data_IF_150355194732
#
_entry.id   IF_150355194732
#
_cell.length_a   1.000
_cell.length_b   1.000
_cell.length_c   1.000
_cell.angle_alpha   90.00
_cell.angle_beta   90.00
_cell.angle_gamma   90.00
#
_symmetry.space_group_name_H-M   'P 1'
#
loop_
_entity.id
_entity.type
_entity.pdbx_description
1 polymer ?
#
# COMPACT_ATOMS: atom_id res chain seq x y z
N UNK A 1 19.16 11.98 -13.45
CA UNK A 1 18.03 10.68 -12.90
C UNK A 1 17.87 10.04 -13.93
N UNK A 2 17.56 8.94 -14.20
CA UNK A 2 17.26 8.04 -14.94
C UNK A 2 16.35 6.83 -14.29
N UNK A 3 15.08 6.57 -14.15
CA UNK A 3 14.09 5.87 -13.44
C UNK A 3 13.58 5.25 -14.43
N UNK A 4 13.17 3.91 -14.03
CA UNK A 4 12.46 2.54 -14.75
C UNK A 4 11.69 2.87 -15.27
N UNK A 5 10.29 2.39 -15.83
CA UNK A 5 9.16 2.19 -15.89
C UNK A 5 8.55 1.76 -15.06
N UNK A 6 7.13 2.35 -14.62
CA UNK A 6 6.35 1.96 -13.71
C UNK A 6 5.48 0.55 -14.06
N UNK A 7 6.32 -0.66 -13.98
CA UNK A 7 5.19 -1.30 -14.62
C UNK A 7 3.80 -1.99 -14.64
N UNK A 8 3.46 -1.73 -13.11
CA UNK A 8 2.38 -1.88 -12.47
C UNK A 8 1.39 -0.63 -13.46
N UNK A 9 1.67 0.36 -12.97
CA UNK A 9 0.98 1.42 -13.78
C UNK A 9 1.21 1.39 -15.65
N UNK A 10 2.02 1.27 -15.79
CA UNK A 10 1.93 0.81 -17.50
C UNK A 10 1.15 -0.23 -17.56
N UNK A 11 0.99 -1.56 -17.19
CA UNK A 11 -0.10 -2.63 -17.33
C UNK A 11 -1.28 -1.93 -17.31
N UNK A 12 -1.71 -1.61 -16.08
CA UNK A 12 -2.89 -1.10 -15.79
C UNK A 12 -3.32 0.39 -16.90
N UNK A 13 -2.88 1.22 -16.80
CA UNK A 13 -2.71 2.19 -17.99
C UNK A 13 -3.58 1.02 -19.59
N UNK A 14 -2.32 0.31 -19.76
CA UNK A 14 -3.16 -0.43 -21.54
C UNK A 14 -4.37 -1.39 -21.28
N UNK A 15 -4.41 -2.08 -19.85
CA UNK A 15 -5.15 -3.01 -20.03
C UNK A 15 -7.03 -2.87 -19.22
N UNK A 16 -6.89 -1.77 -18.17
CA UNK A 16 -7.78 -1.55 -17.59
C UNK A 16 -8.88 -1.10 -18.28
N UNK A 17 -8.58 -0.73 -19.06
CA UNK A 17 -9.56 -0.47 -19.89
C UNK A 17 -10.80 -2.03 -20.56
N UNK A 18 -10.02 -3.12 -20.33
CA UNK A 18 -10.93 -4.65 -21.17
C UNK A 18 -11.54 -5.23 -20.17
N UNK A 19 -11.34 -4.73 -19.11
CA UNK A 19 -11.68 -4.80 -17.65
C UNK A 19 -13.16 -4.65 -17.70
N UNK A 20 -13.98 -5.98 -17.15
CA UNK A 20 -15.37 -6.32 -16.89
C UNK A 20 -15.49 -6.82 -15.76
N UNK A 21 -14.23 -7.67 -15.25
CA UNK A 21 -13.98 -8.09 -13.77
C UNK A 21 -12.50 -7.56 -13.56
N UNK A 22 -12.65 -6.66 -12.94
CA UNK A 22 -11.49 -5.54 -12.04
C UNK A 22 -11.27 -6.61 -10.64
N UNK A 23 -9.85 -7.51 -11.15
CA UNK A 23 -9.14 -8.18 -10.04
C UNK A 23 -7.82 -7.52 -10.10
N UNK A 24 -7.35 -6.62 -10.75
CA UNK A 24 -5.81 -6.16 -10.45
C UNK A 24 -6.14 -4.89 -9.79
N UNK A 25 -6.94 -4.04 -9.41
CA UNK A 25 -7.45 -3.39 -8.34
C UNK A 25 -7.22 -3.26 -6.97
N UNK A 26 -6.21 -2.87 -6.23
CA UNK A 26 -5.64 -3.28 -4.84
C UNK A 26 -6.70 -1.94 -4.14
N UNK A 27 -7.73 -1.34 -4.03
CA UNK A 27 -8.48 -0.80 -3.27
C UNK A 27 -9.56 -1.60 -2.73
N UNK A 28 -10.10 -1.56 -1.41
CA UNK A 28 -11.51 -1.92 -0.98
C UNK A 28 -12.09 -0.95 -1.94
N UNK A 29 -13.76 -1.16 -2.00
CA UNK A 29 -14.88 -0.53 -2.83
C UNK A 29 -14.81 0.94 -2.15
N UNK A 30 -14.33 1.45 -3.48
CA UNK A 30 -14.34 2.83 -2.81
C UNK A 30 -16.09 3.59 -2.26
N UNK A 31 -15.27 4.25 -1.38
CA UNK A 31 -16.79 5.00 -1.06
C UNK A 31 -17.64 6.65 -1.72
N UNK A 32 -18.38 6.87 -1.70
CA UNK A 32 -18.91 7.67 -1.93
C UNK A 32 -18.99 8.90 -0.74
N UNK A 33 -19.12 10.11 -1.13
CA UNK A 33 -19.05 11.30 0.06
C UNK A 33 -20.62 10.92 0.59
N UNK A 34 -21.87 10.18 -0.09
CA UNK A 34 -23.29 9.79 0.52
C UNK A 34 -23.03 8.70 1.32
N UNK A 35 -22.56 7.65 0.78
CA UNK A 35 -21.64 6.59 1.71
C UNK A 35 -21.37 6.71 2.84
N UNK A 36 -20.23 7.84 2.96
CA UNK A 36 -19.50 8.72 4.14
C UNK A 36 -20.73 9.28 5.22
N UNK A 37 -21.06 9.91 4.54
CA UNK A 37 -22.31 10.40 5.28
C UNK A 37 -23.30 9.81 6.22
N UNK A 38 -23.60 8.38 4.84
CA UNK A 38 -24.64 7.28 6.04
C UNK A 38 -23.49 6.64 7.10
N UNK A 39 -22.72 6.49 6.51
CA UNK A 39 -21.82 5.55 8.17
C UNK A 39 -21.51 6.81 8.94
N UNK A 40 -21.04 8.04 8.52
CA UNK A 40 -21.12 9.02 9.79
C UNK A 40 -22.11 9.53 10.43
N UNK A 41 -23.17 9.47 10.07
CA UNK A 41 -24.37 10.11 10.87
C UNK A 41 -24.48 11.55 10.65
N UNK A 42 -23.37 12.27 10.27
CA UNK A 42 -23.08 13.39 10.62
C UNK A 42 -24.17 14.31 9.37
N UNK A 43 -24.45 15.75 9.61
CA UNK A 43 -25.46 16.09 9.06
C UNK A 43 -24.97 16.96 7.56
N UNK A 44 -25.43 16.15 6.34
CA UNK A 44 -24.55 16.39 5.06
C UNK A 44 -24.98 17.77 4.88
N UNK A 45 -25.97 18.35 5.16
CA UNK A 45 -26.15 20.13 4.57
C UNK A 45 -25.53 20.81 5.07
N UNK A 46 -25.33 20.52 6.74
CA UNK A 46 -24.18 21.54 7.18
C UNK A 46 -22.85 21.27 7.05
N UNK A 47 -22.46 20.59 6.57
CA UNK A 47 -20.79 19.79 6.26
C UNK A 47 -20.98 20.21 4.68
N UNK A 48 -21.52 20.04 4.01
CA UNK A 48 -21.53 21.28 2.87
C UNK A 48 -21.42 22.10 2.55
N UNK A 49 -22.49 22.94 3.37
CA UNK A 49 -22.72 24.77 3.50
C UNK A 49 -21.38 25.15 4.02
N UNK A 50 -20.75 24.26 5.10
CA UNK A 50 -19.28 24.45 5.38
C UNK A 50 -18.10 24.67 4.96
N UNK A 51 -17.73 23.48 4.16
CA UNK A 51 -17.24 23.58 2.33
C UNK A 51 -17.30 24.44 2.23
N UNK A 52 -18.50 25.03 1.36
CA UNK A 52 -18.53 25.98 0.54
C UNK A 52 -18.65 27.52 1.32
N UNK A 53 -18.63 27.41 2.22
CA UNK A 53 -17.79 28.75 3.08
C UNK A 53 -16.79 28.41 3.41
N UNK A 54 -15.67 27.55 3.12
CA UNK A 54 -14.05 27.52 3.63
C UNK A 54 -13.64 28.26 2.33
N UNK A 55 -12.95 29.23 2.72
CA UNK A 55 -12.20 30.07 1.76
C UNK A 55 -10.61 29.12 0.93
N UNK A 56 -10.70 29.13 -0.22
CA UNK A 56 -9.87 28.18 -1.03
C UNK A 56 -8.14 28.70 -0.90
N UNK A 57 -7.99 29.33 0.43
CA UNK A 57 -6.71 29.83 0.66
C UNK A 57 -5.66 28.17 0.57
N UNK A 58 -4.16 28.26 1.21
CA UNK A 58 -3.04 27.63 1.01
C UNK A 58 -3.42 26.61 2.51
N UNK A 59 -4.78 27.13 3.25
CA UNK A 59 -4.71 26.35 4.26
C UNK A 59 -3.62 26.07 5.56
N UNK A 60 -3.40 25.11 6.24
CA UNK A 60 -2.07 24.88 7.12
C UNK A 60 -1.17 23.89 6.39
N UNK A 61 0.28 24.64 6.33
CA UNK A 61 1.47 24.18 5.03
C UNK A 61 1.49 22.71 6.21
N UNK A 62 1.81 22.53 7.55
CA UNK A 62 1.55 21.19 7.62
C UNK A 62 0.34 20.08 7.83
N UNK A 63 -0.40 20.41 7.68
CA UNK A 63 -2.12 19.78 7.71
C UNK A 63 -2.55 20.65 8.35
N UNK A 64 -4.13 20.17 8.06
CA UNK A 64 -5.09 20.70 8.88
C UNK A 64 -4.83 19.94 10.60
N UNK A 65 -5.13 20.71 11.65
CA UNK A 65 -5.11 20.31 13.15
C UNK A 65 -5.72 19.25 13.15
N UNK A 66 -7.39 19.04 13.22
CA UNK A 66 -8.11 18.18 13.03
C UNK A 66 -7.90 16.88 12.63
N UNK A 67 -7.24 17.07 11.35
CA UNK A 67 -7.02 15.81 10.41
C UNK A 67 -6.18 15.15 11.60
N UNK A 68 -4.48 15.74 11.85
CA UNK A 68 -3.84 15.44 11.96
C UNK A 68 -3.63 14.85 13.24
N UNK A 69 -5.18 15.78 14.26
CA UNK A 69 -5.36 14.87 15.68
C UNK A 69 -6.76 13.41 15.05
N UNK A 70 -7.14 13.39 14.32
CA UNK A 70 -7.39 12.19 13.96
C UNK A 70 -6.63 11.19 13.28
N UNK A 71 -5.38 11.18 12.43
CA UNK A 71 -4.53 10.64 12.00
C UNK A 71 -3.48 9.95 13.52
N UNK A 72 -3.33 10.78 14.28
CA UNK A 72 -2.40 10.46 16.19
C UNK A 72 -2.95 9.56 16.22
N UNK A 73 -4.53 9.26 16.14
CA UNK A 73 -5.05 8.23 17.04
C UNK A 73 -5.31 6.77 16.33
N UNK A 74 -4.51 6.94 15.31
CA UNK A 74 -4.42 5.63 14.52
C UNK A 74 -3.09 5.00 15.16
N UNK A 75 -1.95 6.01 15.91
CA UNK A 75 -0.84 5.43 16.40
C UNK A 75 -0.90 5.29 17.87
N UNK A 76 -0.20 4.70 18.81
CA UNK A 76 0.32 4.95 20.40
C UNK A 76 0.94 5.93 20.69
N UNK A 77 2.13 5.78 20.02
CA UNK A 77 3.20 7.33 20.23
C UNK A 77 3.55 8.05 19.37
N UNK A 78 2.62 8.32 18.51
CA UNK A 78 3.03 9.41 17.00
C UNK A 78 1.85 10.40 17.49
N UNK A 79 2.34 11.73 17.99
CA UNK A 79 1.33 12.98 18.47
C UNK A 79 0.93 13.66 17.03
N UNK A 80 0.60 14.58 17.16
CA UNK A 80 -0.03 15.80 15.69
C UNK A 80 1.46 16.39 15.24
N UNK A 81 2.27 17.10 16.20
CA UNK A 81 3.83 17.41 15.64
C UNK A 81 4.21 16.66 14.87
N UNK A 82 4.20 15.14 14.83
CA UNK A 82 5.02 14.24 14.22
C UNK A 82 4.35 13.95 12.85
N UNK A 83 3.44 14.89 12.67
CA UNK A 83 2.47 14.30 11.12
C UNK A 83 2.82 15.24 9.97
N UNK A 84 3.20 14.61 8.92
CA UNK A 84 2.80 15.36 7.64
C UNK A 84 1.96 15.22 6.71
N UNK A 85 1.01 15.91 6.46
CA UNK A 85 0.57 15.65 5.10
C UNK A 85 0.97 15.61 4.03
N UNK A 86 0.54 14.83 2.67
CA UNK A 86 0.96 14.92 1.74
C UNK A 86 0.07 14.32 0.58
N UNK A 87 0.09 14.34 -0.89
CA UNK A 87 -0.53 14.06 -1.52
C UNK A 87 -0.50 12.68 -2.08
N UNK A 88 -1.25 11.79 -1.12
CA UNK A 88 -1.21 10.49 -1.29
C UNK A 88 -0.47 9.82 -0.87
N UNK A 89 0.00 8.85 -0.49
CA UNK A 89 0.89 7.88 0.09
C UNK A 89 2.23 7.48 -1.31
N UNK A 90 1.79 8.00 -2.32
CA UNK A 90 2.83 7.90 -3.65
C UNK A 90 3.57 9.73 -3.57
N UNK A 91 3.11 10.65 -2.80
CA UNK A 91 3.95 11.62 -2.48
C UNK A 91 4.79 11.39 -0.97
N UNK A 92 3.93 10.59 -0.37
CA UNK A 92 4.89 10.71 0.32
C UNK A 92 6.21 10.06 0.59
N UNK A 93 6.04 8.40 0.11
CA UNK A 93 7.02 7.80 -0.17
C UNK A 93 8.04 8.71 -0.93
N UNK A 94 7.96 9.38 -2.17
CA UNK A 94 8.77 10.22 -3.04
C UNK A 94 9.68 11.75 -2.38
N UNK A 95 8.96 11.93 -1.37
CA UNK A 95 9.14 13.37 -0.57
C UNK A 95 10.08 12.06 0.77
N UNK A 96 9.81 10.85 1.03
CA UNK A 96 11.05 10.13 2.29
C UNK A 96 12.16 10.13 1.48
N UNK A 97 12.28 9.81 0.00
CA UNK A 97 13.39 9.38 -0.63
C UNK A 97 14.34 10.66 -0.89
N UNK A 98 13.59 12.00 -1.72
CA UNK A 98 14.17 12.68 -1.73
C UNK A 98 14.31 14.14 -0.88
N UNK A 99 14.42 13.74 0.30
CA UNK A 99 14.29 14.34 1.47
C UNK A 99 15.58 13.61 1.99
N UNK A 100 15.78 12.71 2.15
CA UNK A 100 17.36 12.07 3.43
C UNK A 100 17.89 11.27 2.82
N UNK A 101 17.94 11.04 1.37
CA UNK A 101 19.16 10.04 0.40
C UNK A 101 20.00 10.30 -0.33
N UNK A 102 21.21 10.39 -0.14
CA UNK A 102 21.92 11.65 -0.77
C UNK A 102 22.47 10.30 -2.11
N UNK A 103 23.23 10.39 -3.26
CA UNK A 103 23.57 9.60 -4.18
C UNK A 103 24.87 8.62 -3.52
N UNK A 104 25.75 9.04 -2.34
CA UNK A 104 26.31 8.03 -1.74
C UNK A 104 26.07 7.20 -0.82
N UNK A 105 24.53 7.05 -0.23
CA UNK A 105 24.28 6.49 0.51
C UNK A 105 23.59 5.14 -0.03
N UNK A 106 23.47 4.11 1.33
CA UNK A 106 23.10 2.76 1.00
C UNK A 106 21.40 2.66 1.49
N UNK A 107 21.02 1.91 0.24
CA UNK A 107 19.07 2.08 0.60
C UNK A 107 18.68 0.53 0.43
N UNK A 108 18.50 -0.24 1.02
CA UNK A 108 17.66 -1.76 1.04
C UNK A 108 16.10 -1.63 0.93
N UNK A 109 15.72 -2.28 -0.18
CA UNK A 109 14.74 -2.20 -0.40
C UNK A 109 13.81 -3.71 -0.04
N UNK A 110 12.76 -4.38 0.29
CA UNK A 110 13.03 -5.52 0.72
C UNK A 110 11.49 -6.04 -0.61
N UNK A 111 11.73 -7.07 -1.81
CA UNK A 111 11.17 -7.27 -2.60
C UNK A 111 10.58 -8.22 -2.71
N UNK A 112 9.43 -8.96 -3.25
CA UNK A 112 8.25 -8.26 -4.06
C UNK A 112 8.03 -7.13 -3.30
N UNK A 113 7.95 -5.77 -3.83
CA UNK A 113 6.79 -4.88 -3.30
C UNK A 113 6.65 -3.79 -4.33
N UNK A 114 5.82 -2.82 -3.79
CA UNK A 114 5.41 -1.42 -4.76
C UNK A 114 6.79 -0.99 -5.18
N UNK A 115 6.78 -0.56 -6.14
CA UNK A 115 8.23 0.06 -7.39
C UNK A 115 8.68 0.86 -6.81
N UNK A 116 7.99 1.90 -6.34
CA UNK A 116 8.60 3.14 -5.78
C UNK A 116 9.57 3.02 -4.46
N UNK A 117 8.97 2.07 -3.68
CA UNK A 117 10.23 1.54 -2.89
C UNK A 117 11.76 1.50 -3.23
N UNK A 118 11.96 0.51 -4.39
CA UNK A 118 13.36 0.26 -5.05
C UNK A 118 13.33 0.92 -6.28
N UNK A 119 12.41 1.56 -6.89
CA UNK A 119 13.27 1.90 -8.47
C UNK A 119 13.15 3.32 -7.89
N UNK A 120 12.57 4.31 -6.80
CA UNK A 120 13.10 5.58 -6.62
C UNK A 120 14.78 5.57 -5.99
N UNK A 121 14.94 5.22 -5.00
CA UNK A 121 16.28 4.92 -4.57
C UNK A 121 17.08 4.27 -5.59
N UNK A 122 17.17 3.49 -6.63
CA UNK A 122 17.70 2.83 -8.02
C UNK A 122 18.27 4.14 -8.89
N UNK A 123 16.65 5.04 -9.01
CA UNK A 123 17.14 6.35 -10.19
C UNK A 123 18.56 7.07 -9.52
N UNK A 124 19.10 7.44 -8.24
CA UNK A 124 19.94 8.63 -8.15
C UNK A 124 20.95 7.79 -6.75
N UNK A 125 20.55 6.86 -6.70
CA UNK A 125 21.72 6.35 -5.23
C UNK A 125 22.97 5.12 -5.99
N UNK A 126 23.84 5.02 -5.86
CA UNK A 126 24.55 4.55 -6.33
C UNK A 126 24.71 2.98 -5.65
N UNK A 127 24.10 3.02 -4.44
CA UNK A 127 24.40 1.40 -3.73
C UNK A 127 22.88 1.11 -2.97
N UNK A 128 22.00 1.46 -3.81
CA UNK A 128 20.61 0.86 -3.85
C UNK A 128 20.54 -0.93 -4.05
N UNK A 129 20.57 -1.91 -2.70
CA UNK A 129 20.72 -2.63 -2.96
C UNK A 129 18.86 -3.52 -2.52
N UNK A 130 18.76 -4.56 -3.17
CA UNK A 130 17.41 -5.53 -2.84
C UNK A 130 17.54 -6.52 -1.91
N UNK A 131 16.35 -6.99 -0.92
CA UNK A 131 16.52 -8.03 -0.24
C UNK A 131 14.72 -8.48 -0.91
N UNK A 132 15.21 -10.23 -1.42
CA UNK A 132 13.66 -10.86 -1.71
C UNK A 132 13.25 -11.68 -0.81
N UNK A 133 12.15 -11.51 -1.00
CA UNK A 133 11.25 -12.05 0.26
C UNK A 133 10.81 -13.38 -0.68
N UNK A 134 10.90 -14.79 0.03
CA UNK A 134 10.71 -15.81 -0.05
C UNK A 134 9.03 -16.30 -0.25
N UNK A 135 8.81 -17.14 -1.13
CA UNK A 135 7.58 -17.74 -1.01
C UNK A 135 7.45 -18.87 0.27
N UNK A 136 8.42 -19.41 -0.23
CA UNK A 136 8.82 -20.70 1.12
C UNK A 136 8.99 -20.13 3.06
N UNK A 137 9.22 -18.81 2.68
CA UNK A 137 9.35 -18.22 4.04
C UNK A 137 7.92 -17.30 4.53
N UNK A 138 6.87 -17.59 3.68
CA UNK A 138 5.61 -16.65 3.57
C UNK A 138 5.93 -15.40 3.13
N UNK A 139 6.79 -15.39 2.32
CA UNK A 139 7.08 -13.41 2.17
C UNK A 139 7.29 -12.65 3.31
N UNK A 140 8.06 -13.23 4.28
CA UNK A 140 8.56 -12.73 5.27
C UNK A 140 10.41 -12.22 5.19
N UNK A 141 10.87 -11.10 5.56
CA UNK A 141 11.84 -11.46 5.48
C UNK A 141 13.00 -12.06 6.35
N UNK A 142 14.21 -12.46 5.71
CA UNK A 142 15.42 -13.31 6.36
C UNK A 142 15.97 -11.92 7.21
N UNK A 143 15.81 -11.92 8.68
CA UNK A 143 16.86 -11.35 9.08
C UNK A 143 18.58 -11.73 9.42
N UNK A 144 18.69 -12.49 8.64
CA UNK A 144 20.01 -12.81 8.90
C UNK A 144 20.53 -12.47 7.53
N UNK A 145 19.82 -12.64 6.51
CA UNK A 145 20.09 -12.05 4.92
C UNK A 145 20.38 -10.35 5.29
N UNK A 146 19.00 -9.75 6.08
CA UNK A 146 19.32 -8.20 5.92
C UNK A 146 20.58 -7.82 7.03
N UNK A 147 20.82 -8.46 8.05
CA UNK A 147 22.26 -8.24 8.79
C UNK A 147 22.84 -7.95 7.86
N UNK A 148 23.58 -8.79 7.20
CA UNK A 148 24.20 -9.16 5.93
C UNK A 148 24.38 -7.82 5.27
N UNK A 149 23.39 -7.13 4.81
CA UNK A 149 23.39 -6.35 3.60
C UNK A 149 23.80 -4.88 4.57
N UNK A 150 23.44 -4.87 5.89
CA UNK A 150 24.03 -3.80 6.48
C UNK A 150 24.61 -3.23 6.02
N UNK A 151 25.47 -1.91 5.95
CA UNK A 151 26.92 -1.10 6.40
C UNK A 151 26.46 0.07 7.31
N UNK A 152 27.84 0.53 7.60
CA UNK A 152 28.06 1.75 7.84
C UNK A 152 27.48 3.31 7.24
N UNK A 153 26.82 3.02 5.90
CA UNK A 153 26.50 3.70 4.62
C UNK A 153 25.13 3.31 4.73
N UNK A 154 24.41 2.56 5.61
CA UNK A 154 23.17 2.15 5.43
C UNK A 154 22.10 3.36 6.12
N UNK A 155 21.36 4.18 5.18
CA UNK A 155 21.13 5.33 4.91
C UNK A 155 19.05 4.76 5.76
N UNK A 156 18.54 4.04 4.70
CA UNK A 156 17.39 3.54 4.66
C UNK A 156 17.01 2.33 4.54
N UNK A 157 15.97 1.64 4.87
CA UNK A 157 15.38 0.07 4.89
C UNK A 157 14.37 0.83 4.66
N UNK A 158 13.54 0.03 3.52
CA UNK A 158 12.02 0.24 2.65
C UNK A 158 11.45 -1.24 3.04
N UNK A 159 10.68 -1.05 3.88
CA UNK A 159 9.38 -2.03 4.00
C UNK A 159 7.90 -1.87 3.56
N UNK A 160 6.79 -2.64 3.24
CA UNK A 160 6.05 -2.58 2.76
C UNK A 160 5.24 -3.54 4.34
N UNK A 161 4.22 -2.83 5.00
CA UNK A 161 3.27 -4.32 5.76
C UNK A 161 2.28 -3.25 6.33
N UNK A 162 1.09 -4.28 5.60
CA UNK A 162 1.23 -5.14 5.15
C UNK A 162 1.91 -5.05 3.64
N UNK A 163 2.10 -6.13 3.22
CA UNK A 163 2.73 -6.29 1.62
C UNK A 163 1.61 -6.31 0.66
N UNK A 164 2.26 -5.66 -0.33
CA UNK A 164 1.62 -5.24 -1.41
C UNK A 164 2.76 -5.94 -2.60
N UNK A 165 2.48 -7.06 -3.41
CA UNK A 165 1.42 -7.84 -3.98
C UNK A 165 0.82 -8.93 -2.88
N UNK A 166 1.88 -9.53 -1.64
CA UNK A 166 1.49 -10.82 -1.46
C UNK A 166 0.76 -11.11 -0.66
N UNK A 167 0.37 -9.66 0.21
CA UNK A 167 -0.73 -9.66 1.50
C UNK A 167 0.35 -10.29 2.89
N UNK A 168 1.51 -10.46 2.67
CA UNK A 168 2.20 -10.80 4.25
C UNK A 168 2.14 -9.73 5.07
N UNK A 169 2.29 -10.22 6.26
CA UNK A 169 2.12 -9.29 7.68
C UNK A 169 3.10 -10.14 8.47
N UNK A 170 4.38 -8.80 8.46
CA UNK A 170 5.25 -9.02 9.55
C UNK A 170 4.75 -8.68 10.67
N UNK A 171 5.26 -9.74 11.98
CA UNK A 171 4.37 -9.38 13.55
C UNK A 171 5.32 -8.55 14.20
N UNK A 172 4.63 -8.50 15.19
CA UNK A 172 5.27 -6.98 16.03
C UNK A 172 6.63 -7.50 16.41
N UNK A 173 7.38 -8.97 16.97
CA UNK A 173 8.36 -9.19 17.03
C UNK A 173 9.82 -9.03 16.43
N UNK A 174 9.15 -9.30 14.84
CA UNK A 174 10.23 -9.25 13.50
C UNK A 174 10.18 -7.47 13.21
N UNK A 175 9.21 -6.77 13.29
CA UNK A 175 9.63 -5.50 13.12
C UNK A 175 10.37 -4.82 14.18
N UNK A 176 10.34 -5.18 15.51
CA UNK A 176 11.48 -4.83 16.89
C UNK A 176 12.82 -4.73 16.17
N UNK A 177 13.04 -6.66 15.47
CA UNK A 177 14.13 -6.78 14.97
C UNK A 177 14.57 -6.39 14.03
N UNK A 178 13.74 -5.61 12.88
CA UNK A 178 14.47 -4.71 12.07
C UNK A 178 14.93 -3.74 12.10
N UNK A 179 13.61 -3.18 13.65
CA UNK A 179 14.32 -1.90 13.95
C UNK A 179 15.76 -1.61 14.88
N UNK A 180 16.26 -3.02 16.04
CA UNK A 180 16.87 -2.94 16.38
C UNK A 180 18.51 -3.03 15.55
N UNK A 181 18.32 -3.83 13.92
CA UNK A 181 19.21 -3.75 12.84
C UNK A 181 19.34 -2.81 12.17
N UNK A 182 18.20 -1.85 12.15
CA UNK A 182 18.69 -0.10 11.89
C UNK A 182 19.24 0.67 12.62
N UNK A 183 19.06 0.32 13.79
CA UNK A 183 19.59 0.94 14.76
C UNK A 183 20.65 1.16 15.05
N UNK A 184 21.39 0.35 14.84
CA UNK A 184 23.18 -0.55 14.98
C UNK A 184 23.72 0.26 13.74
N UNK A 185 23.36 1.02 12.68
CA UNK A 185 23.67 1.71 11.45
C UNK A 185 23.34 3.26 11.80
N UNK A 186 22.13 3.42 12.61
CA UNK A 186 21.34 4.63 12.61
C UNK A 186 20.72 5.18 11.41
N UNK A 187 20.45 4.34 10.55
CA UNK A 187 19.33 3.94 9.45
C UNK A 187 17.74 4.45 10.25
N UNK A 188 17.25 5.14 9.03
CA UNK A 188 16.23 5.34 8.89
C UNK A 188 15.12 3.86 8.67
N UNK A 189 13.98 3.30 8.98
CA UNK A 189 12.86 2.44 7.83
C UNK A 189 12.26 3.14 7.66
N UNK A 190 11.27 3.31 6.29
CA UNK A 190 10.27 3.46 5.61
C UNK A 190 9.82 2.43 5.50
N UNK A 191 8.66 2.75 6.48
CA UNK A 191 7.09 1.32 6.26
C UNK A 191 6.44 1.94 5.88
N UNK A 192 5.05 1.53 4.48
CA UNK A 192 4.62 2.03 3.64
C UNK A 192 3.42 1.01 4.27
N UNK A 193 2.38 1.39 5.15
CA UNK A 193 1.73 1.04 6.01
C UNK A 193 0.38 1.41 5.27
N UNK A 194 -0.24 1.20 3.71
CA UNK A 194 -1.28 2.30 3.18
C UNK A 194 -2.53 0.90 3.24
N UNK A 195 -2.18 -0.35 3.58
CA UNK A 195 -3.00 -1.28 4.33
C UNK A 195 -2.92 -1.67 6.11
N UNK A 196 -2.55 -0.85 6.56
CA UNK A 196 -2.62 -0.76 7.90
C UNK A 196 -4.10 -0.85 8.49
N UNK A 197 -4.25 -2.28 9.00
CA UNK A 197 -5.80 -2.05 9.42
C UNK A 197 -7.15 -2.50 8.33
N UNK A 198 -6.84 -2.97 7.38
CA UNK A 198 -6.95 -3.90 6.72
C UNK A 198 -6.65 -5.45 6.76
N UNK A 199 -7.68 -5.98 8.21
CA UNK A 199 -7.09 -7.99 8.21
C UNK A 199 -8.76 -8.50 8.02
N UNK A 200 -8.71 -9.56 7.76
CA UNK A 200 -9.85 -10.26 7.85
C UNK A 200 -10.31 -10.73 9.32
N UNK A 201 -9.36 -10.56 10.40
CA UNK A 201 -9.51 -11.06 11.55
C UNK A 201 -9.63 -9.68 12.82
N UNK A 202 -9.71 -8.42 11.94
CA UNK A 202 -9.64 -7.10 12.45
C UNK A 202 -8.10 -6.70 13.21
N UNK A 203 -7.23 -7.86 13.26
CA UNK A 203 -6.26 -7.62 14.23
C UNK A 203 -5.43 -6.25 14.22
N UNK A 204 -4.75 -5.99 15.43
CA UNK A 204 -4.01 -4.52 15.58
C UNK A 204 -3.00 -4.69 15.17
N UNK A 205 -2.40 -3.85 13.85
CA UNK A 205 -1.18 -4.07 13.31
C UNK A 205 -0.37 -2.86 13.99
N UNK A 206 1.47 -3.48 14.38
CA UNK A 206 1.81 -1.72 14.77
C UNK A 206 2.39 -1.56 13.53
N UNK A 207 2.63 0.03 14.13
CA UNK A 207 3.26 0.74 13.17
C UNK A 207 5.02 0.76 13.46
N UNK A 208 5.72 0.93 12.12
CA UNK A 208 7.00 0.94 12.61
C UNK A 208 7.34 2.96 13.98
N UNK A 209 6.57 3.49 13.30
CA UNK A 209 6.78 4.97 13.70
C UNK A 209 6.40 5.06 15.25
N UNK A 210 5.36 3.86 15.87
CA UNK A 210 5.72 3.77 17.31
C UNK A 210 6.54 2.70 17.67
N UNK A 211 7.29 1.97 16.99
CA UNK A 211 8.41 0.96 17.31
C UNK A 211 9.94 1.83 17.64
N UNK A 212 9.97 2.40 16.29
CA UNK A 212 11.15 2.85 16.20
C UNK A 212 11.18 4.35 16.19
N UNK A 213 12.18 5.40 16.52
CA UNK A 213 11.88 7.17 16.58
C UNK A 213 12.45 7.22 15.11
N UNK A 214 12.88 6.62 14.69
CA UNK A 214 13.44 6.78 13.38
C UNK A 214 12.24 6.12 11.72
N UNK A 215 11.25 5.21 12.74
CA UNK A 215 10.37 4.49 11.89
C UNK A 215 9.70 5.86 11.24
N UNK A 216 9.56 5.51 9.92
CA UNK A 216 8.43 6.04 9.20
C UNK A 216 7.82 5.55 8.49
N UNK A 217 6.66 6.27 9.32
CA UNK A 217 5.23 5.45 8.73
C UNK A 217 4.17 6.14 7.54
N UNK A 218 4.32 5.70 6.40
CA UNK A 218 4.08 6.31 5.18
C UNK A 218 2.16 5.68 5.16
N UNK A 219 0.92 6.49 4.83
CA UNK A 219 -0.06 5.55 4.97
C UNK A 219 -0.99 6.79 4.44
N UNK A 220 -2.27 6.30 3.64
CA UNK A 220 -3.48 7.34 3.07
C UNK A 220 -4.62 7.10 3.30
N UNK A 221 -5.42 8.08 2.72
CA UNK A 221 -7.22 7.70 3.09
C UNK A 221 -7.54 6.84 1.60
N UNK A 222 -6.37 6.25 0.74
CA UNK A 222 -7.02 5.47 -0.40
C UNK A 222 -7.18 3.95 -0.24
N UNK A 223 -6.63 3.23 1.02
CA UNK A 223 -6.60 1.34 0.65
C UNK A 223 -7.44 1.73 1.80
N UNK A 224 -7.15 1.71 3.45
CA UNK A 224 -7.98 1.74 4.46
C UNK A 224 -9.07 2.42 4.68
N UNK A 225 -9.40 3.36 4.09
CA UNK A 225 -10.40 4.56 4.41
C UNK A 225 -11.71 4.49 2.93
N UNK A 226 -11.08 3.74 1.75
CA UNK A 226 -11.21 4.09 0.84
C UNK A 226 -12.01 5.02 -0.09
N UNK A 227 -11.32 6.18 0.11
CA UNK A 227 -11.33 7.38 -0.47
C UNK A 227 -9.99 7.92 -1.30
N UNK A 228 -9.46 6.85 -2.34
CA UNK A 228 -8.67 7.39 -3.14
C UNK A 228 -8.66 8.59 -3.64
N UNK A 229 -9.90 9.07 -4.07
CA UNK A 229 -9.83 9.99 -5.22
C UNK A 229 -9.38 11.58 -4.00
N UNK A 230 -9.72 11.43 -3.22
CA UNK A 230 -9.01 12.50 -1.88
C UNK A 230 -7.04 13.39 -2.64
N UNK A 231 -6.68 12.21 -2.77
CA UNK A 231 -5.54 12.35 -3.06
C UNK A 231 -4.58 12.68 -2.10
N UNK A 232 -4.92 12.15 -0.26
CA UNK A 232 -4.17 12.47 0.40
C UNK A 232 -3.76 11.71 1.31
N UNK A 233 -2.85 11.56 1.83
CA UNK A 233 -1.70 10.65 2.67
C UNK A 233 -0.94 11.67 3.76
N UNK A 234 -0.07 11.01 4.40
CA UNK A 234 1.06 11.68 5.39
C UNK A 234 1.93 10.53 5.59
N UNK A 235 2.78 11.28 6.31
CA UNK A 235 3.83 10.55 6.89
C UNK A 235 3.77 10.82 8.25
N UNK A 236 4.33 10.34 9.27
CA UNK A 236 4.55 10.04 10.55
C UNK A 236 5.44 9.28 10.85
N UNK A 237 6.43 10.34 11.82
CA UNK A 237 7.53 10.12 12.25
C UNK A 237 7.79 11.00 13.25
N UNK A 238 8.67 10.03 14.39
CA UNK A 238 8.76 10.98 15.74
C UNK A 238 10.26 11.45 15.42
N UNK A 239 10.84 11.41 15.01
CA UNK A 239 12.06 12.44 14.51
C UNK A 239 11.80 13.49 14.30
N UNK A 240 12.00 14.19 15.46
CA UNK A 240 11.52 15.94 14.57
C UNK A 240 12.00 16.41 13.52
N UNK A 241 14.21 16.20 13.58
CA UNK A 241 14.40 16.52 12.87
C UNK A 241 14.37 16.24 11.19
N UNK A 242 13.87 15.09 10.90
CA UNK A 242 13.08 14.50 10.04
C UNK A 242 11.77 15.27 9.24
N UNK A 243 10.80 15.36 10.16
CA UNK A 243 10.10 15.42 9.69
C UNK A 243 10.31 17.35 9.83
N UNK A 244 11.11 18.38 10.23
CA UNK A 244 11.30 19.12 9.59
C UNK A 244 12.30 19.79 8.04
N UNK A 245 12.76 18.75 7.98
CA UNK A 245 13.03 17.86 6.62
C UNK A 245 12.13 17.90 5.72
N UNK A 246 11.29 16.98 6.19
CA UNK A 246 10.61 17.07 4.53
C UNK A 246 9.71 18.08 4.64
N UNK A 247 9.18 18.87 5.41
CA UNK A 247 8.34 20.35 5.32
C UNK A 247 9.37 21.37 4.89
N UNK A 248 10.39 21.19 4.59
CA UNK A 248 11.59 22.18 4.02
C UNK A 248 11.92 21.29 2.42
N UNK A 249 11.64 20.07 2.34
CA UNK A 249 11.60 19.58 1.00
C UNK A 249 10.48 19.79 0.22
N UNK A 250 9.00 19.40 1.00
CA UNK A 250 7.81 19.18 0.55
C UNK A 250 7.54 20.93 -0.08
N UNK A 251 8.33 22.09 0.71
CA UNK A 251 7.97 23.38 -0.19
C UNK A 251 8.49 23.33 -1.24
N UNK A 252 9.08 22.65 -1.94
CA UNK A 252 9.40 22.55 -3.96
C UNK A 252 9.16 21.45 -4.73
N UNK A 253 7.78 20.85 -3.98
CA UNK A 253 6.95 20.00 -4.65
C UNK A 253 5.75 20.97 -4.68
N UNK A 254 5.06 20.34 -3.02
CA UNK A 254 3.66 20.94 -3.12
C UNK A 254 3.89 22.01 -1.66
N UNK A 255 2.91 22.70 -1.02
CA UNK A 255 3.34 23.83 -0.33
C UNK A 255 2.32 23.66 0.91
N UNK A 256 1.18 22.83 0.45
CA UNK A 256 0.05 22.41 1.12
C UNK A 256 -1.04 21.33 0.58
N UNK A 257 -1.58 20.87 1.36
CA UNK A 257 -2.60 20.01 0.78
C UNK A 257 -4.14 20.56 0.27
N UNK A 258 -4.88 20.13 -0.12
CA UNK A 258 -5.92 20.88 -0.38
C UNK A 258 -6.61 20.76 0.93
N UNK A 259 -7.35 21.90 1.23
CA UNK A 259 -7.74 22.46 1.93
C UNK A 259 -9.67 21.54 2.09
N UNK A 260 -10.00 21.16 1.09
CA UNK A 260 -11.41 20.82 1.00
C UNK A 260 -11.43 19.15 0.95
N UNK A 261 -10.10 18.60 0.65
CA UNK A 261 -9.90 17.40 0.77
C UNK A 261 -9.66 17.13 2.20
N UNK A 262 -8.34 17.54 2.52
CA UNK A 262 -8.39 17.50 4.22
C UNK A 262 -9.85 17.51 5.56
N UNK A 263 -10.68 18.53 4.65
CA UNK A 263 -12.27 18.69 5.96
C UNK A 263 -12.42 16.84 5.84
N UNK A 264 -13.28 16.77 4.37
CA UNK A 264 -13.61 15.34 4.15
C UNK A 264 -12.85 14.30 4.92
N UNK A 265 -11.67 14.72 4.06
CA UNK A 265 -10.69 13.00 5.49
C UNK A 265 -10.73 13.47 7.09
N UNK A 266 -10.94 14.88 7.43
CA UNK A 266 -11.28 14.72 8.89
C UNK A 266 -12.08 14.54 9.60
N UNK A 267 -13.44 14.08 8.61
CA UNK A 267 -14.63 13.69 8.97
C UNK A 267 -14.55 12.04 8.62
N UNK A 268 -13.87 11.58 8.12
CA UNK A 268 -13.92 10.28 7.78
C UNK A 268 -12.63 9.63 8.59
N UNK A 269 -11.86 10.35 9.41
CA UNK A 269 -10.68 9.78 9.96
C UNK A 269 -11.80 10.12 11.85
N UNK A 270 -12.76 10.55 11.73
CA UNK A 270 -13.36 10.71 13.26
C UNK A 270 -14.19 9.74 13.50
N UNK A 271 -15.04 8.95 12.14
CA UNK A 271 -15.27 7.59 11.56
C UNK A 271 -14.74 6.36 11.82
N UNK A 272 -12.99 6.68 11.69
CA UNK A 272 -12.10 5.32 11.17
C UNK A 272 -12.80 4.16 11.34
N UNK A 273 -13.07 4.22 12.54
CA UNK A 273 -13.54 2.61 13.46
C UNK A 273 -14.60 2.14 12.73
N UNK A 274 -15.56 2.96 11.98
CA UNK A 274 -16.24 2.73 11.62
C UNK A 274 -16.40 2.02 10.09
N UNK A 275 -15.70 2.61 9.66
CA UNK A 275 -15.19 2.22 8.21
C UNK A 275 -14.12 1.04 8.01
N UNK A 276 -13.33 1.24 9.06
CA UNK A 276 -12.41 -0.03 8.86
C UNK A 276 -13.21 -1.18 9.30
N UNK A 277 -13.78 -0.88 9.81
CA UNK A 277 -15.10 -2.48 10.39
C UNK A 277 -15.52 -2.89 9.10
N UNK A 278 -16.26 -1.72 8.22
CA UNK A 278 -16.59 -2.14 7.15
C UNK A 278 -15.88 -3.08 6.05
N UNK A 279 -14.63 -1.99 6.19
CA UNK A 279 -13.57 -2.86 4.93
C UNK A 279 -13.25 -4.15 5.56
N UNK A 280 -12.95 -4.79 6.58
CA UNK A 280 -12.60 -5.54 7.52
C UNK A 280 -13.15 -6.35 7.09
N UNK A 281 -14.28 -6.23 6.90
CA UNK A 281 -15.74 -7.62 6.47
C UNK A 281 -16.29 -7.78 5.12
N UNK A 282 -15.29 -6.49 4.30
CA UNK A 282 -15.36 -6.87 2.94
C UNK A 282 -13.78 -7.80 2.78
N UNK A 283 -12.82 -7.94 3.46
CA UNK A 283 -11.61 -8.23 3.45
C UNK A 283 -12.15 -10.08 3.53
N UNK A 284 -12.94 -10.13 4.45
CA UNK A 284 -13.05 -11.29 5.34
C UNK A 284 -13.70 -12.15 4.22
N UNK A 285 -15.08 -11.70 3.82
CA UNK A 285 -15.99 -12.29 2.62
C UNK A 285 -14.87 -12.24 1.18
N UNK A 286 -14.03 -11.47 0.81
CA UNK A 286 -13.79 -11.75 -0.81
C UNK A 286 -12.73 -12.51 -0.13
N UNK A 287 -11.55 -12.82 0.80
CA UNK A 287 -10.43 -13.44 1.07
C UNK A 287 -11.50 -15.22 1.36
N UNK A 288 -12.04 -15.04 1.94
CA UNK A 288 -13.24 -16.44 1.38
C UNK A 288 -13.43 -16.98 0.61
N UNK A 289 -13.66 -16.48 -0.36
CA UNK A 289 -13.99 -16.41 -1.96
C UNK A 289 -12.85 -16.89 -2.79
N UNK A 290 -12.20 -16.36 -2.26
CA UNK A 290 -10.27 -16.42 -2.96
C UNK A 290 -9.83 -18.04 -2.63
N UNK A 291 -9.89 -18.25 -1.31
CA UNK A 291 -9.52 -19.16 -0.64
C UNK A 291 -10.36 -20.37 -1.29
N UNK A 292 -11.22 -20.67 -0.92
CA UNK A 292 -12.73 -21.50 -1.53
C UNK A 292 -11.93 -21.97 -3.13
N UNK A 293 -11.70 -20.87 -3.94
CA UNK A 293 -11.41 -21.62 -5.29
C UNK A 293 -9.88 -21.76 -5.51
N UNK A 294 -9.22 -21.56 -4.73
CA UNK A 294 -7.32 -22.04 -4.85
C UNK A 294 -7.54 -23.54 -4.25
N UNK A 295 -8.27 -23.74 -3.08
CA UNK A 295 -8.44 -24.70 -2.70
C UNK A 295 -9.18 -25.75 -3.62
N UNK A 296 -10.04 -25.49 -4.39
CA UNK A 296 -10.48 -26.23 -5.40
C UNK A 296 -9.79 -26.68 -6.55
N UNK A 297 -8.87 -25.65 -6.86
CA UNK A 297 -8.21 -26.06 -8.30
C UNK A 297 -7.22 -27.23 -7.69
N UNK A 298 -6.60 -27.16 -9.18
CA UNK A 298 -5.35 -28.34 -9.12
C UNK A 298 -3.98 -27.34 -9.58
N UNK A 299 -4.38 -26.17 -10.13
CA UNK A 299 -3.37 -25.64 -11.16
C UNK A 299 -2.91 -24.37 -10.38
N UNK A 300 -3.37 -23.86 -9.03
CA UNK A 300 -3.30 -22.45 -8.55
C UNK A 300 -3.24 -23.34 -7.00
N UNK A 301 -1.77 -22.38 -6.89
CA UNK A 301 -1.34 -22.15 -5.68
C UNK A 301 -1.37 -20.54 -4.25
N UNK A 302 -1.39 -20.61 -3.37
CA UNK A 302 -0.48 -18.99 -2.92
C UNK A 302 -0.23 -19.03 -1.18
N UNK A 303 0.53 -18.25 -1.09
CA UNK A 303 0.49 -17.95 0.62
C UNK A 303 -0.79 -17.27 0.85
N UNK A 304 -1.38 -17.84 1.47
CA UNK A 304 -3.02 -16.79 2.41
C UNK A 304 -2.16 -15.98 2.84
N UNK A 305 -2.82 -14.84 1.98
CA UNK A 305 -3.04 -13.08 2.97
C UNK A 305 -3.37 -13.46 4.30
N UNK A 306 -2.43 -12.59 4.74
CA UNK A 306 -2.72 -12.50 6.63
C UNK A 306 -3.33 -10.50 6.70
N UNK A 307 -3.23 -9.87 5.17
CA UNK A 307 -3.68 -8.90 5.75
C UNK A 307 -3.70 -8.16 4.12
N UNK A 308 -4.28 -6.54 4.35
CA UNK A 308 -4.39 -6.01 2.97
C UNK A 308 -5.44 -6.61 1.97
N UNK A 309 -5.16 -5.96 0.70
CA UNK A 309 -6.70 -6.77 -0.40
C UNK A 309 -6.04 -7.56 -1.05
N UNK A 310 -4.51 -7.73 -1.50
CA UNK A 310 -3.91 -8.68 -2.62
C UNK A 310 -3.11 -9.91 -2.18
N UNK A 311 -3.38 -10.70 -3.04
CA UNK A 311 -2.81 -11.87 -2.98
C UNK A 311 -1.62 -12.06 -4.47
N UNK A 312 -0.65 -13.26 -3.67
CA UNK A 312 0.21 -13.77 -5.15
C UNK A 312 -0.23 -15.03 -5.32
N UNK A 313 -1.31 -15.30 -6.62
CA UNK A 313 -1.32 -16.52 -6.85
C UNK A 313 -0.52 -17.31 -7.78
N UNK A 314 0.07 -18.28 -7.49
CA UNK A 314 1.20 -19.08 -8.60
C UNK A 314 0.22 -19.85 -9.62
N UNK A 315 0.63 -20.31 -10.38
CA UNK A 315 0.68 -21.61 -11.22
C UNK A 315 1.66 -22.77 -11.61
N UNK A 316 0.75 -23.72 -12.04
CA UNK A 316 1.63 -24.98 -12.54
C UNK A 316 1.73 -25.30 -13.58
N UNK A 317 1.14 -24.55 -14.70
CA UNK A 317 1.40 -25.01 -16.24
C UNK A 317 2.08 -23.56 -16.93
N UNK A 318 2.70 -23.94 -18.58
CA UNK A 318 4.01 -23.34 -18.88
C UNK A 318 2.95 -22.30 -19.90
N UNK A 319 3.04 -21.14 -19.47
CA UNK A 319 2.35 -19.74 -20.46
C UNK A 319 3.39 -18.52 -18.93
N UNK A 320 4.18 -17.71 -20.05
CA UNK A 320 4.41 -16.06 -18.98
C UNK A 320 2.89 -15.12 -18.92
N UNK A 321 3.56 -14.86 -17.52
CA UNK A 321 2.95 -14.16 -16.72
C UNK A 321 2.13 -12.90 -17.52
N UNK A 322 2.55 -11.92 -18.39
CA UNK A 322 2.50 -11.29 -19.20
C UNK A 322 1.05 -11.79 -20.18
N UNK A 323 1.45 -13.11 -20.49
CA UNK A 323 1.26 -13.78 -22.08
C UNK A 323 -0.54 -14.25 -21.39
N UNK A 324 -0.54 -14.66 -20.03
CA UNK A 324 -1.40 -15.12 -19.34
C UNK A 324 -2.64 -14.09 -19.12
N UNK A 325 -1.74 -13.03 -18.17
CA UNK A 325 -2.96 -12.09 -18.14
C UNK A 325 -3.43 -10.95 -19.39
N UNK A 326 -2.42 -10.82 -20.28
CA UNK A 326 -3.17 -10.52 -21.52
C UNK A 326 -4.13 -11.19 -21.96
N UNK A 327 -3.96 -12.53 -22.61
CA UNK A 327 -5.53 -13.29 -22.85
C UNK A 327 -6.34 -13.33 -22.08
N UNK A 328 -6.53 -13.58 -21.20
CA UNK A 328 -7.55 -13.10 -19.58
C UNK A 328 -8.36 -11.97 -19.77
N UNK A 329 -7.74 -10.92 -20.17
CA UNK A 329 -8.32 -9.54 -19.88
C UNK A 329 -8.79 -9.34 -21.52
N UNK A 330 -8.33 -9.52 -22.76
CA UNK A 330 -8.79 -9.25 -23.99
C UNK A 330 -10.26 -10.58 -23.96
N UNK A 331 -9.66 -11.89 -24.09
CA UNK A 331 -10.97 -13.21 -24.22
C UNK A 331 -11.89 -13.11 -23.10
N UNK A 332 -11.52 -12.92 -21.83
CA UNK A 332 -12.29 -12.93 -20.52
C UNK A 332 -12.68 -11.70 -20.10
N UNK A 333 -12.18 -11.01 -20.34
CA UNK A 333 -12.41 -9.61 -19.53
C UNK A 333 -12.40 -9.65 -18.33
N UNK A 334 -11.21 -10.32 -17.69
CA UNK A 334 -10.86 -9.83 -16.60
C UNK A 334 -9.28 -9.73 -16.15
N UNK A 335 -9.57 -8.42 -15.89
CA UNK A 335 -8.24 -7.60 -15.57
C UNK A 335 -7.28 -8.16 -14.33
N UNK A 336 -5.98 -8.55 -14.43
CA UNK A 336 -5.03 -9.05 -13.00
C UNK A 336 -3.66 -8.47 -13.83
N UNK A 337 -2.45 -8.62 -12.41
CA UNK A 337 -1.46 -7.82 -12.46
C UNK A 337 -0.84 -9.36 -12.78
N UNK A 338 0.46 -9.67 -14.11
CA UNK A 338 1.04 -10.40 -13.89
C UNK A 338 2.15 -10.32 -13.06
N UNK A 339 3.03 -11.00 -12.80
CA UNK A 339 4.11 -11.59 -11.86
C UNK A 339 5.42 -10.81 -12.55
N UNK A 340 5.35 -11.10 -13.71
CA UNK A 340 6.45 -10.13 -14.01
C UNK A 340 6.95 -8.46 -14.05
N UNK A 341 5.86 -7.99 -13.53
CA UNK A 341 5.32 -6.49 -13.23
C UNK A 341 5.91 -6.40 -11.50
N UNK A 342 6.22 -7.68 -10.77
CA UNK A 342 7.41 -8.00 -9.14
C UNK A 342 8.09 -8.50 -9.50
N UNK A 343 8.75 -8.68 -10.61
CA UNK A 343 10.04 -9.62 -10.52
C UNK A 343 9.83 -10.58 -10.46
N UNK A 344 8.35 -11.75 -10.67
CA UNK A 344 7.98 -12.84 -10.29
C UNK A 344 7.46 -13.28 -11.64
N UNK A 345 7.90 -14.65 -11.79
CA UNK A 345 6.75 -15.62 -12.82
C UNK A 345 6.47 -16.76 -12.48
N UNK A 346 5.52 -17.29 -13.25
CA UNK A 346 4.50 -18.14 -12.75
C UNK A 346 3.55 -18.11 -12.01
N UNK A 347 3.39 -16.29 -11.74
CA UNK A 347 2.23 -16.09 -10.83
C UNK A 347 1.35 -14.66 -11.17
N UNK A 348 0.38 -14.37 -10.83
CA UNK A 348 -0.28 -12.93 -10.72
C UNK A 348 -0.69 -12.60 -9.88
N UNK A 349 -1.07 -10.86 -10.08
CA UNK A 349 -1.54 -10.29 -8.56
C UNK A 349 -2.86 -10.72 -8.63
N UNK A 350 -3.60 -10.73 -7.65
CA UNK A 350 -4.97 -11.07 -7.39
C UNK A 350 -5.32 -9.54 -6.69
N UNK A 351 -6.00 -8.54 -6.83
CA UNK A 351 -6.54 -7.56 -6.06
C UNK A 351 -8.10 -7.77 -5.49
N UNK A 352 -8.09 -8.53 -4.43
CA UNK A 352 -9.72 -9.69 -4.24
C UNK A 352 -10.51 -8.49 -3.93
N UNK A 353 -10.76 -7.61 -3.14
CA UNK A 353 -11.53 -6.51 -2.20
C UNK A 353 -12.38 -6.01 -3.47
N UNK A 354 -13.30 -6.54 -4.15
CA UNK A 354 -14.08 -5.94 -4.71
C UNK A 354 -15.68 -6.29 -4.49
N UNK A 355 -15.98 -7.18 -4.65
CA UNK A 355 -17.12 -7.81 -3.96
C UNK A 355 -16.85 -8.76 -4.02
N UNK A 356 -17.70 -9.67 -3.53
CA UNK A 356 -17.57 -11.51 -3.21
C UNK A 356 -17.80 -11.80 -5.00
N UNK A 357 -18.96 -11.25 -5.47
CA UNK A 357 -19.67 -11.43 -6.71
C UNK A 357 -18.76 -11.70 -7.83
N UNK A 358 -18.92 -10.36 -8.10
CA UNK A 358 -17.42 -10.07 -9.09
C UNK A 358 -15.99 -10.90 -8.97
N UNK A 359 -15.46 -10.89 -7.88
CA UNK A 359 -14.14 -11.86 -7.27
C UNK A 359 -14.82 -13.45 -7.73
N UNK A 360 -15.76 -13.63 -7.34
CA UNK A 360 -16.14 -15.22 -8.01
C UNK A 360 -16.33 -15.57 -9.40
N UNK A 361 -17.07 -14.47 -9.96
CA UNK A 361 -17.62 -14.84 -11.53
C UNK A 361 -15.84 -14.38 -12.17
N UNK A 362 -15.02 -13.40 -11.78
CA UNK A 362 -13.68 -13.51 -12.47
C UNK A 362 -12.88 -14.84 -12.40
N UNK A 363 -12.57 -15.14 -11.31
CA UNK A 363 -12.54 -16.61 -10.37
C UNK A 363 -12.76 -18.14 -11.79
N UNK A 364 -13.90 -17.70 -12.16
CA UNK A 364 -14.83 -19.02 -12.73
C UNK A 364 -13.73 -18.63 -14.53
N UNK A 365 -13.98 -17.59 -14.79
CA UNK A 365 -13.46 -17.26 -15.98
C UNK A 365 -12.19 -17.76 -16.22
N UNK A 366 -11.23 -17.31 -14.93
CA UNK A 366 -10.15 -17.99 -15.37
C UNK A 366 -9.65 -19.44 -15.36
N UNK A 367 -10.71 -19.78 -14.66
CA UNK A 367 -10.96 -21.32 -14.37
C UNK A 367 -11.31 -21.98 -16.03
N UNK A 368 -12.05 -21.39 -16.27
CA UNK A 368 -12.73 -21.79 -17.98
C UNK A 368 -11.92 -21.63 -18.72
N UNK A 369 -10.36 -20.17 -18.57
CA UNK A 369 -9.64 -20.15 -19.66
C UNK A 369 -8.73 -21.53 -19.37
N UNK A 370 -8.06 -21.82 -18.20
CA UNK A 370 -7.60 -22.51 -17.62
C UNK A 370 -7.64 -23.83 -18.04
N UNK A 371 -8.87 -24.85 -17.97
CA UNK A 371 -9.53 -25.33 -19.05
C UNK A 371 -9.58 -25.69 -20.16
N UNK A 372 -10.05 -24.75 -20.86
CA UNK A 372 -9.45 -25.14 -22.40
C UNK A 372 -8.40 -25.06 -22.50
N UNK A 373 -7.14 -24.28 -22.07
CA UNK A 373 -5.89 -24.09 -22.47
C UNK A 373 -5.28 -25.77 -22.24
N UNK A 374 -5.38 -26.11 -20.97
CA UNK A 374 -5.27 -27.38 -21.06
C UNK A 374 -5.63 -29.03 -22.01
N UNK A 375 -6.84 -28.41 -22.30
CA UNK A 375 -7.39 -29.45 -23.46
C UNK A 375 -6.84 -29.59 -24.32
N UNK A 376 -6.14 -28.95 -24.87
CA UNK A 376 -5.52 -28.60 -26.07
C UNK A 376 -3.66 -28.43 -26.08
#
# INVERSE_FOLDING_TARGET
>A
MQIDSFKVEDWMNEYEKYSKYDLGNTTVNTMSLEELFELSGENKENFLNSLCALKQGYGFIKGNPELKKGIAKLYKTVEEGHILTTIGAAGANHLVFYSLVEPSDRVISLIPTYQQLYSIPASFCSDAVVLKLKKENGFLPDLDELKNLITPNTKLICINNPNNPTGALMPLGMLEQIAQIADKAGAYILSDEVYRGLSPDEEKMPSMADIYEKGISVCSMSKVFSLAGLRLGWIACRDEAAIETFVRHREYNMISCSVTDESIASLALKNSDRIIKRNCTAVRECLEVLDKWINSSKHFSYVKPRAGTTAMVYYDFDMPSEILCDRLAKEKGVFLTPGCCFEEENCFRVGFCKSPDVLQQGLDKISEFVQNYLTF
#
